data_IF_220105387243
#
_entry.id   IF_220105387243
#
_cell.length_a   1.000
_cell.length_b   1.000
_cell.length_c   1.000
_cell.angle_alpha   90.00
_cell.angle_beta   90.00
_cell.angle_gamma   90.00
#
_symmetry.space_group_name_H-M   'P 1'
#
loop_
_entity.id
_entity.type
_entity.pdbx_description
1 polymer ?
#
# COMPACT_ATOMS: atom_id res chain seq x y z
N UNK A 1 12.47 -8.22 -10.47
CA UNK A 1 13.40 -7.60 -11.66
C UNK A 1 13.01 -8.56 -13.25
N UNK A 2 13.67 -9.60 -13.10
CA UNK A 2 13.37 -10.32 -14.58
C UNK A 2 12.39 -11.04 -14.66
N UNK A 3 11.64 -11.53 -14.03
CA UNK A 3 10.43 -12.13 -14.32
C UNK A 3 9.38 -10.81 -14.54
N UNK A 4 9.07 -9.80 -14.46
CA UNK A 4 8.97 -8.50 -14.27
C UNK A 4 9.58 -8.02 -16.17
N UNK A 5 10.54 -7.74 -16.31
CA UNK A 5 10.85 -7.83 -17.56
C UNK A 5 10.31 -8.83 -18.58
N UNK A 6 10.62 -9.97 -18.27
CA UNK A 6 9.58 -11.04 -19.08
C UNK A 6 8.77 -11.17 -19.67
N UNK A 7 8.01 -10.53 -18.77
CA UNK A 7 6.20 -10.04 -19.25
C UNK A 7 6.26 -8.82 -20.16
N UNK A 8 6.89 -8.33 -20.26
CA UNK A 8 6.35 -6.97 -20.84
C UNK A 8 7.03 -7.84 -22.65
N UNK A 9 8.09 -8.02 -21.91
CA UNK A 9 8.79 -9.17 -23.60
C UNK A 9 7.78 -10.36 -23.83
N UNK A 10 7.32 -11.07 -23.08
CA UNK A 10 6.57 -12.00 -24.13
C UNK A 10 5.35 -11.83 -24.39
N UNK A 11 4.89 -10.17 -23.69
CA UNK A 11 3.37 -9.83 -24.51
C UNK A 11 3.47 -8.50 -24.77
N UNK A 12 4.39 -8.02 -25.80
CA UNK A 12 4.63 -6.80 -26.13
C UNK A 12 3.68 -5.95 -26.52
N UNK A 13 2.12 -6.60 -27.19
CA UNK A 13 0.82 -5.78 -27.55
C UNK A 13 -0.25 -5.96 -26.60
N UNK A 14 0.64 -6.26 -25.24
CA UNK A 14 -0.76 -5.96 -24.01
C UNK A 14 0.33 -5.06 -23.29
N UNK A 15 0.72 -4.85 -23.06
CA UNK A 15 1.88 -4.38 -21.72
C UNK A 15 3.32 -3.97 -22.50
N UNK A 16 3.97 -3.00 -21.63
CA UNK A 16 5.23 -2.13 -21.82
C UNK A 16 5.37 -1.90 -20.14
N UNK A 17 6.78 -1.74 -20.05
CA UNK A 17 7.48 -1.00 -19.04
C UNK A 17 7.27 0.81 -18.85
N UNK A 18 7.11 1.31 -17.71
CA UNK A 18 7.17 2.87 -17.70
C UNK A 18 8.20 3.30 -16.87
N UNK A 19 9.23 4.02 -17.16
CA UNK A 19 9.88 4.29 -16.36
C UNK A 19 9.93 6.27 -16.50
N UNK A 20 8.82 6.52 -16.53
CA UNK A 20 8.85 8.06 -16.49
C UNK A 20 7.13 8.00 -16.46
N UNK A 21 6.22 9.42 -15.94
CA UNK A 21 5.08 9.53 -15.46
C UNK A 21 4.66 9.73 -17.43
N UNK A 22 5.90 10.08 -18.51
CA UNK A 22 5.28 9.98 -19.69
C UNK A 22 5.43 8.80 -20.36
N UNK A 23 5.89 7.68 -20.35
CA UNK A 23 6.00 6.47 -20.38
C UNK A 23 4.28 5.99 -20.24
N UNK A 24 3.87 6.11 -18.98
CA UNK A 24 3.11 5.52 -18.53
C UNK A 24 2.05 6.21 -19.32
N UNK A 25 1.55 7.84 -19.90
CA UNK A 25 0.76 8.15 -20.74
C UNK A 25 0.96 7.96 -22.17
N UNK A 26 1.82 7.59 -22.60
CA UNK A 26 2.17 7.20 -23.77
C UNK A 26 1.76 5.50 -23.95
N UNK A 27 2.03 4.64 -23.29
CA UNK A 27 1.66 3.48 -22.97
C UNK A 27 0.11 2.98 -22.79
N UNK A 28 -0.50 4.02 -22.27
CA UNK A 28 -1.97 3.58 -22.47
C UNK A 28 -2.82 4.22 -23.51
N UNK A 29 -1.78 5.56 -23.92
CA UNK A 29 -2.72 6.12 -24.91
C UNK A 29 -2.77 4.95 -26.36
N UNK A 30 -1.60 4.12 -26.18
CA UNK A 30 -1.63 3.17 -27.38
C UNK A 30 -2.20 1.83 -27.05
N UNK A 31 -3.44 1.42 -26.10
CA UNK A 31 -3.89 0.56 -25.43
C UNK A 31 -3.39 -0.71 -24.98
N UNK A 32 -2.49 -0.46 -24.29
CA UNK A 32 -1.42 -1.34 -23.77
C UNK A 32 -1.18 -0.88 -21.92
N UNK A 33 -1.38 -2.31 -21.17
CA UNK A 33 -1.29 -1.39 -19.59
C UNK A 33 0.42 -1.15 -19.98
N UNK A 34 0.72 -0.48 -18.71
CA UNK A 34 1.48 0.48 -18.04
C UNK A 34 2.18 -0.16 -17.01
N UNK A 35 3.25 -0.72 -16.83
CA UNK A 35 3.99 -1.24 -16.02
C UNK A 35 5.09 -0.77 -15.29
N UNK A 36 4.81 -0.08 -14.30
CA UNK A 36 5.47 0.22 -13.19
C UNK A 36 6.49 -0.81 -12.03
N UNK A 37 7.63 -0.03 -11.98
CA UNK A 37 8.13 -1.46 -10.95
C UNK A 37 8.17 -0.33 -9.29
N UNK A 38 7.98 -1.21 -8.05
CA UNK A 38 8.55 -1.08 -6.43
C UNK A 38 9.31 -1.72 -6.25
N UNK A 39 10.27 -1.77 -5.33
CA UNK A 39 10.56 -2.65 -4.75
C UNK A 39 10.08 -2.07 -2.91
N UNK A 40 9.48 -3.45 -2.64
CA UNK A 40 8.87 -3.54 -1.14
C UNK A 40 9.79 -4.67 -0.41
N UNK A 41 10.47 -3.47 0.78
CA UNK A 41 11.59 -3.67 1.43
C UNK A 41 12.72 -3.54 0.86
N UNK A 42 13.25 -2.62 2.18
CA UNK A 42 14.90 -1.67 1.74
C UNK A 42 15.99 -3.30 2.07
N UNK A 43 15.38 -4.02 2.87
CA UNK A 43 16.23 -5.21 3.43
C UNK A 43 17.05 -5.92 2.90
N UNK A 44 16.95 -6.84 1.59
CA UNK A 44 17.87 -7.30 0.41
C UNK A 44 19.10 -6.45 0.00
N UNK A 45 19.28 -4.66 0.06
CA UNK A 45 20.31 -4.01 -0.36
C UNK A 45 21.22 -3.88 0.66
N UNK A 46 21.01 -4.95 2.20
CA UNK A 46 21.84 -4.33 3.37
C UNK A 46 22.57 -3.14 3.17
N UNK A 47 23.95 -2.78 3.43
CA UNK A 47 24.46 -1.71 3.73
C UNK A 47 25.04 -1.23 2.17
N UNK A 48 25.21 -2.03 1.35
CA UNK A 48 25.36 -1.31 -0.12
C UNK A 48 24.58 -0.31 -0.78
N UNK A 49 24.57 1.24 -0.54
CA UNK A 49 23.66 2.08 -1.04
C UNK A 49 23.58 1.96 -2.80
N UNK A 50 24.74 1.38 -3.30
CA UNK A 50 24.63 0.96 -4.68
C UNK A 50 23.72 -0.04 -5.53
N UNK A 51 23.30 -0.65 -4.56
CA UNK A 51 22.23 -1.22 -4.92
C UNK A 51 20.77 -0.49 -5.42
N UNK A 52 20.28 0.48 -4.26
CA UNK A 52 18.80 1.56 -4.56
C UNK A 52 19.57 2.12 -6.31
N UNK A 53 20.70 2.19 -6.55
CA UNK A 53 21.30 2.45 -7.87
C UNK A 53 20.30 1.65 -8.85
N UNK A 54 21.51 0.57 -8.77
CA UNK A 54 20.67 -1.24 -9.48
C UNK A 54 19.47 -1.25 -9.41
N UNK A 55 18.81 -0.96 -8.81
CA UNK A 55 17.15 -0.93 -8.73
C UNK A 55 16.62 -0.50 -9.54
N UNK A 56 17.24 1.10 -9.41
CA UNK A 56 16.67 2.49 -10.90
C UNK A 56 16.90 2.25 -11.89
N UNK A 57 17.94 1.78 -12.21
CA UNK A 57 18.34 1.10 -13.62
C UNK A 57 18.17 0.46 -14.16
N UNK A 58 17.14 -0.93 -12.88
CA UNK A 58 16.46 -2.04 -13.28
C UNK A 58 14.82 -1.74 -13.49
N UNK A 59 14.57 -0.17 -13.64
CA UNK A 59 13.43 0.49 -14.13
C UNK A 59 12.79 0.58 -12.49
N UNK A 60 13.15 0.33 -11.59
CA UNK A 60 12.17 0.55 -10.07
C UNK A 60 12.30 2.03 -9.93
N UNK A 61 10.84 2.17 -9.30
CA UNK A 61 10.40 3.98 -9.33
C UNK A 61 10.08 4.01 -7.98
N UNK A 62 9.93 3.09 -7.01
CA UNK A 62 9.52 3.54 -5.46
C UNK A 62 10.46 2.18 -4.72
N UNK A 63 11.06 2.69 -3.60
CA UNK A 63 11.34 1.81 -2.71
C UNK A 63 10.55 1.77 -1.45
N UNK A 64 9.73 0.51 -0.77
CA UNK A 64 9.27 1.18 0.96
C UNK A 64 10.62 0.87 1.05
N UNK A 65 10.96 1.44 2.59
CA UNK A 65 12.44 1.71 3.08
C UNK A 65 12.23 -0.19 4.08
N UNK A 66 10.86 -0.70 4.73
CA UNK A 66 10.72 -1.81 5.53
C UNK A 66 9.77 -2.59 5.15
N UNK A 67 9.55 -3.70 5.02
CA UNK A 67 8.17 -4.11 5.10
C UNK A 67 7.79 -4.68 7.10
N UNK A 68 6.99 -5.53 6.93
CA UNK A 68 7.29 -6.50 8.64
C UNK A 68 8.15 -6.83 8.91
N UNK A 69 9.07 -6.23 10.08
CA UNK A 69 9.80 -6.48 10.74
C UNK A 69 11.28 -5.31 10.42
N UNK A 70 11.83 -4.79 11.43
CA UNK A 70 13.20 -4.09 11.15
C UNK A 70 14.08 -4.33 10.56
N UNK A 71 14.58 -3.43 10.15
CA UNK A 71 15.93 -3.34 9.16
C UNK A 71 16.57 -2.53 9.14
N UNK A 72 18.45 -2.33 8.35
CA UNK A 72 19.49 -1.45 8.87
C UNK A 72 18.82 -0.49 7.94
N UNK A 73 17.85 -0.21 7.50
CA UNK A 73 17.66 1.31 7.27
C UNK A 73 16.33 2.33 8.31
N UNK A 74 15.20 1.15 8.38
CA UNK A 74 14.13 1.55 9.82
C UNK A 74 13.60 0.74 10.32
N UNK A 75 12.82 1.23 11.16
CA UNK A 75 11.68 0.45 12.02
C UNK A 75 10.46 0.97 11.49
N UNK A 76 10.01 -0.70 11.42
CA UNK A 76 8.64 -0.85 10.89
C UNK A 76 7.45 -1.03 11.71
N UNK A 77 6.66 -0.83 11.45
CA UNK A 77 5.36 -0.45 12.12
C UNK A 77 4.16 -1.92 12.63
N UNK A 78 5.46 -2.81 12.19
CA UNK A 78 4.84 -4.90 12.66
C UNK A 78 6.01 -5.42 12.96
N UNK A 79 6.46 -4.81 14.00
CA UNK A 79 8.45 -5.66 14.50
C UNK A 79 7.42 -7.38 14.71
N UNK A 80 8.98 -7.95 14.25
CA UNK A 80 8.88 -9.45 14.31
C UNK A 80 9.78 -9.93 14.91
N UNK A 81 8.86 -10.51 16.32
CA UNK A 81 9.93 -10.97 17.77
C UNK A 81 10.37 -12.37 17.01
N UNK A 82 10.12 -12.84 16.31
CA UNK A 82 10.09 -14.43 15.70
C UNK A 82 11.23 -14.02 14.75
N UNK A 83 11.88 -12.98 14.58
CA UNK A 83 13.06 -12.58 13.56
C UNK A 83 13.96 -11.66 14.53
N UNK A 84 13.73 -11.49 15.94
CA UNK A 84 14.74 -10.99 16.61
C UNK A 84 14.80 -9.62 17.14
N UNK A 85 13.17 -8.78 16.20
CA UNK A 85 13.03 -7.74 16.48
C UNK A 85 12.98 -7.17 17.67
N UNK A 86 13.21 -6.19 18.66
CA UNK A 86 12.46 -5.27 19.45
C UNK A 86 11.48 -4.80 19.12
N UNK A 87 11.29 -4.00 20.61
CA UNK A 87 9.94 -2.93 19.80
C UNK A 87 10.06 -1.50 19.09
N UNK A 88 11.80 -1.56 18.96
CA UNK A 88 12.45 -0.60 18.74
C UNK A 88 13.87 -0.66 18.60
N UNK A 89 14.32 -0.42 16.78
CA UNK A 89 15.84 -0.67 16.37
C UNK A 89 16.25 0.57 16.33
N UNK A 90 16.44 1.93 15.72
CA UNK A 90 16.46 3.04 15.46
C UNK A 90 15.89 4.05 16.01
N UNK A 91 14.87 3.82 16.34
CA UNK A 91 13.49 4.97 16.79
C UNK A 91 12.95 5.89 15.66
N UNK A 92 13.08 5.52 14.48
CA UNK A 92 13.31 5.89 13.26
C UNK A 92 13.90 5.45 11.67
N UNK A 93 14.47 6.24 11.28
CA UNK A 93 15.37 6.34 10.14
C UNK A 93 17.08 5.60 11.19
N UNK A 94 17.92 4.55 10.62
CA UNK A 94 19.04 4.78 10.85
C UNK A 94 20.40 5.95 10.25
N UNK A 95 21.81 6.03 10.43
CA UNK A 95 21.94 6.93 9.64
C UNK A 95 22.31 6.44 8.29
N UNK A 96 22.18 4.83 7.82
CA UNK A 96 22.11 4.02 6.49
C UNK A 96 21.14 4.35 6.25
N UNK A 97 19.55 4.50 6.31
CA UNK A 97 18.77 4.90 6.28
C UNK A 97 18.14 6.17 5.70
N UNK A 98 18.69 7.44 6.68
CA UNK A 98 18.96 8.72 5.79
C UNK A 98 19.94 8.78 4.84
N UNK A 99 20.74 8.11 5.24
CA UNK A 99 21.95 8.12 3.68
C UNK A 99 21.03 7.58 1.86
N UNK A 100 20.01 6.30 2.24
CA UNK A 100 19.16 5.74 1.47
C UNK A 100 18.00 6.94 0.50
N UNK A 101 17.41 7.25 1.57
CA UNK A 101 16.86 8.53 1.33
C UNK A 101 17.18 9.49 0.43
N UNK A 102 18.21 10.01 0.78
CA UNK A 102 18.84 10.88 0.10
C UNK A 102 19.56 10.66 -1.23
N UNK A 103 19.76 9.45 -1.17
CA UNK A 103 20.32 8.64 -2.82
C UNK A 103 19.07 8.77 -3.69
N UNK A 104 17.95 8.15 -3.47
CA UNK A 104 17.08 8.21 -3.75
C UNK A 104 15.90 9.23 -4.15
N UNK A 105 16.02 10.01 -3.62
CA UNK A 105 16.27 11.63 -4.08
C UNK A 105 16.86 12.40 -5.29
N UNK A 106 18.05 11.78 -4.47
CA UNK A 106 19.20 12.25 -6.25
C UNK A 106 18.56 11.38 -7.59
N UNK A 107 18.52 10.53 -7.42
CA UNK A 107 18.09 9.66 -8.62
C UNK A 107 16.45 10.32 -9.21
N UNK A 108 15.38 10.12 -8.29
CA UNK A 108 14.22 10.68 -8.68
C UNK A 108 13.53 9.64 -8.57
N UNK A 109 13.74 8.50 -7.43
CA UNK A 109 13.09 7.14 -7.11
C UNK A 109 12.38 7.54 -5.69
N UNK A 110 11.12 7.98 -5.83
CA UNK A 110 9.84 7.70 -5.06
C UNK A 110 10.54 6.80 -3.76
N UNK A 111 10.20 7.82 -2.43
CA UNK A 111 10.58 6.80 -0.81
C UNK A 111 8.75 6.79 -0.82
N UNK A 112 9.42 5.38 -0.36
CA UNK A 112 7.34 4.57 0.01
C UNK A 112 7.47 4.76 1.31
N UNK A 113 6.37 4.93 2.15
CA UNK A 113 6.52 5.35 4.15
C UNK A 113 5.49 4.51 4.33
N UNK A 114 4.63 3.37 3.08
CA UNK A 114 3.70 2.12 3.94
C UNK A 114 5.11 1.64 4.77
N UNK A 115 4.52 0.73 5.27
CA UNK A 115 5.31 -0.61 6.66
C UNK A 115 5.90 0.56 7.37
N UNK A 116 5.86 1.61 7.29
CA UNK A 116 6.97 2.47 8.54
C UNK A 116 6.60 2.53 9.59
N UNK A 117 7.28 2.11 10.52
CA UNK A 117 6.58 2.56 12.37
C UNK A 117 6.64 4.66 12.24
N UNK A 118 6.17 4.62 12.85
CA UNK A 118 5.50 6.31 12.87
C UNK A 118 6.85 7.09 13.16
N UNK A 119 7.52 6.78 14.11
CA UNK A 119 9.51 7.91 13.76
C UNK A 119 9.71 7.75 12.69
N UNK A 120 9.63 6.46 11.71
CA UNK A 120 10.68 6.33 10.64
C UNK A 120 9.91 7.29 9.62
N UNK A 121 8.38 7.39 9.77
CA UNK A 121 7.68 8.07 8.72
C UNK A 121 8.07 9.62 9.16
N UNK A 122 7.78 10.62 10.51
CA UNK A 122 8.59 11.28 10.72
C UNK A 122 10.00 11.71 10.75
N UNK A 123 10.73 10.88 10.67
CA UNK A 123 12.40 10.94 9.81
C UNK A 123 12.25 11.00 8.29
N UNK A 124 11.32 10.49 7.64
CA UNK A 124 11.78 10.29 6.27
C UNK A 124 11.10 11.81 5.80
N UNK A 125 9.79 12.29 6.32
CA UNK A 125 9.35 13.49 5.85
C UNK A 125 10.49 14.85 6.15
N UNK A 126 11.23 14.34 7.33
CA UNK A 126 12.07 15.63 7.84
C UNK A 126 13.48 15.52 6.60
N UNK A 127 13.89 14.30 6.39
CA UNK A 127 15.02 14.41 5.63
C UNK A 127 14.80 14.26 3.67
N UNK A 128 13.51 13.65 3.88
CA UNK A 128 12.70 13.66 2.10
C UNK A 128 13.54 15.24 1.74
N UNK A 129 13.50 15.35 0.81
CA UNK A 129 13.89 16.99 -0.41
C UNK A 129 12.75 17.07 -1.46
N UNK A 130 12.43 15.78 -1.68
CA UNK A 130 10.84 15.64 -2.78
C UNK A 130 9.65 14.84 -2.00
N UNK A 131 8.42 15.07 -2.60
CA UNK A 131 7.11 14.65 -2.00
C UNK A 131 7.52 12.68 -1.65
N UNK A 132 6.91 12.18 -1.48
CA UNK A 132 6.94 10.73 -0.60
C UNK A 132 4.94 9.82 -0.96
N UNK A 133 5.68 8.88 -1.35
CA UNK A 133 4.37 8.15 -1.01
C UNK A 133 3.63 7.12 0.17
N UNK A 134 2.62 7.01 0.52
CA UNK A 134 2.07 5.74 1.10
C UNK A 134 1.83 5.02 0.19
N UNK A 135 2.21 4.08 -0.41
CA UNK A 135 1.94 3.09 -1.72
C UNK A 135 0.39 1.96 -1.96
N UNK A 136 0.65 1.90 0.08
CA UNK A 136 -0.61 0.73 -0.02
C UNK A 136 -0.62 1.22 1.62
N UNK A 137 -1.53 1.92 2.26
CA UNK A 137 -1.91 2.44 3.62
C UNK A 137 -3.23 2.66 3.49
N UNK A 138 -3.94 2.82 5.07
CA UNK A 138 -5.39 3.03 5.68
C UNK A 138 -5.74 4.50 6.66
N UNK A 139 -6.38 4.67 6.82
CA UNK A 139 -6.32 5.65 7.76
C UNK A 139 -6.89 4.89 8.99
N UNK A 140 -5.82 5.54 10.16
CA UNK A 140 -6.09 5.55 11.63
C UNK A 140 -7.73 5.53 12.22
N UNK A 141 -7.79 6.70 11.76
CA UNK A 141 -9.28 7.17 12.34
C UNK A 141 -10.24 6.06 12.07
N UNK A 142 -9.95 5.51 11.14
CA UNK A 142 -11.22 4.41 10.95
C UNK A 142 -11.16 3.17 11.64
N UNK A 143 -9.88 2.54 11.56
CA UNK A 143 -9.29 1.25 11.33
C UNK A 143 -8.39 1.57 12.77
N UNK A 144 -8.23 1.74 14.14
CA UNK A 144 -6.43 1.92 14.74
C UNK A 144 -6.18 0.29 14.43
N UNK A 145 -5.20 0.58 13.74
CA UNK A 145 -4.15 -0.60 13.06
C UNK A 145 -2.39 0.00 12.86
N UNK A 146 -1.63 -0.20 12.83
CA UNK A 146 0.00 -0.03 13.11
C UNK A 146 0.32 0.60 11.52
N UNK A 147 -0.45 -0.12 10.35
CA UNK A 147 -0.13 -0.15 9.41
C UNK A 147 -1.32 1.20 8.50
N UNK A 148 -1.72 2.20 9.44
CA UNK A 148 -2.63 2.94 8.73
C UNK A 148 -2.22 3.74 9.44
N UNK A 149 -2.11 5.29 8.81
CA UNK A 149 -1.57 6.85 9.15
C UNK A 149 -2.49 7.21 9.81
N UNK A 150 -2.33 8.24 10.96
CA UNK A 150 -3.20 9.01 11.40
C UNK A 150 -3.30 10.37 10.87
N UNK A 151 -4.31 10.84 11.35
CA UNK A 151 -4.52 12.52 10.41
C UNK A 151 -3.87 13.70 10.78
N UNK A 152 -2.58 13.28 11.53
CA UNK A 152 -1.60 14.14 11.51
C UNK A 152 -0.42 13.89 10.27
N UNK A 153 -0.32 12.21 10.65
CA UNK A 153 0.70 11.99 9.62
C UNK A 153 0.22 12.50 7.67
N UNK A 154 -1.32 12.29 7.43
CA UNK A 154 -2.22 12.39 6.51
C UNK A 154 -1.66 14.11 6.02
N UNK A 155 -1.93 15.13 7.20
CA UNK A 155 -2.00 16.50 7.16
C UNK A 155 -0.50 16.83 6.50
N UNK A 156 0.29 15.94 7.44
CA UNK A 156 1.38 16.30 6.93
C UNK A 156 2.58 15.78 5.72
N UNK A 157 2.04 14.53 5.20
CA UNK A 157 2.17 14.04 3.82
C UNK A 157 1.42 15.11 3.13
N UNK A 158 0.63 15.81 2.78
CA UNK A 158 -0.37 16.46 1.93
C UNK A 158 0.36 17.55 1.76
N UNK A 159 1.08 18.44 3.13
CA UNK A 159 1.67 19.36 3.04
C UNK A 159 3.05 19.33 2.20
N UNK A 160 3.57 18.48 2.28
CA UNK A 160 4.72 17.78 1.18
C UNK A 160 4.90 17.38 -0.12
N UNK A 161 3.58 17.68 -0.23
CA UNK A 161 2.91 17.40 -1.63
C UNK A 161 2.73 15.63 -2.25
N UNK A 162 3.17 14.85 -1.03
CA UNK A 162 2.50 13.54 -0.65
C UNK A 162 1.44 13.10 -1.60
N UNK A 163 1.47 11.71 -1.44
CA UNK A 163 0.28 11.17 -1.73
C UNK A 163 0.00 9.92 -0.90
N UNK A 164 -1.32 9.54 -0.35
CA UNK A 164 -1.35 8.25 0.32
C UNK A 164 -2.45 7.42 -0.53
N UNK A 165 -2.00 6.01 -1.18
CA UNK A 165 -2.63 5.28 -1.82
C UNK A 165 -3.32 4.34 -0.89
N UNK A 166 -4.80 4.37 -0.96
CA UNK A 166 -5.57 3.90 0.23
C UNK A 166 -6.04 2.20 -0.28
N UNK A 167 -5.69 1.33 0.83
CA UNK A 167 -5.46 -0.21 0.17
C UNK A 167 -6.51 -0.97 0.93
N UNK A 168 -6.58 -2.28 0.13
CA UNK A 168 -7.76 -2.99 0.20
C UNK A 168 -7.73 -4.18 0.99
N UNK A 169 -7.05 -4.01 1.90
CA UNK A 169 -6.79 -4.79 3.04
C UNK A 169 -7.74 -4.98 4.02
N UNK A 170 -8.34 -6.04 4.37
CA UNK A 170 -9.29 -5.74 5.21
C UNK A 170 -9.11 -5.72 6.72
N UNK A 171 -7.76 -6.18 6.75
CA UNK A 171 -7.45 -6.30 8.42
C UNK A 171 -7.55 -4.84 8.75
N UNK A 172 -7.04 -3.37 7.79
CA UNK A 172 -7.00 -2.70 8.03
C UNK A 172 -7.81 -1.36 7.58
N UNK A 173 -9.03 -2.16 7.04
CA UNK A 173 -9.81 -1.52 6.83
C UNK A 173 -11.27 -1.42 7.57
N UNK A 174 -11.16 -2.33 9.20
CA UNK A 174 -12.19 -2.59 9.41
C UNK A 174 -12.12 -3.74 10.82
N UNK A 175 -11.57 -3.16 11.86
CA UNK A 175 -11.27 -3.72 13.52
C UNK A 175 -12.45 -4.81 13.91
N UNK A 176 -11.71 -5.45 14.24
CA UNK A 176 -13.04 -7.20 14.85
C UNK A 176 -12.86 -8.06 13.94
N UNK A 177 -12.20 -8.38 13.51
CA UNK A 177 -11.82 -9.43 12.60
C UNK A 177 -11.57 -10.66 13.35
N UNK A 178 -10.59 -10.47 14.72
CA UNK A 178 -9.95 -10.98 15.86
C UNK A 178 -10.89 -11.76 16.48
N UNK A 179 -12.33 -11.11 17.12
CA UNK A 179 -13.40 -11.68 17.38
C UNK A 179 -14.30 -12.25 16.59
N UNK A 180 -14.60 -11.69 15.52
CA UNK A 180 -15.33 -12.75 14.36
C UNK A 180 -14.65 -14.37 14.43
N UNK A 181 -13.21 -14.20 13.82
CA UNK A 181 -12.49 -15.27 14.01
C UNK A 181 -12.76 -16.14 15.48
N UNK A 182 -12.61 -15.79 16.46
CA UNK A 182 -13.20 -16.17 17.76
C UNK A 182 -14.04 -16.99 17.65
N UNK A 183 -15.28 -16.13 17.40
CA UNK A 183 -16.61 -16.39 17.29
C UNK A 183 -17.31 -17.61 16.76
N UNK A 184 -16.20 -17.34 15.39
CA UNK A 184 -16.62 -18.68 14.49
C UNK A 184 -15.46 -20.02 14.66
N UNK A 185 -14.83 -19.81 15.73
CA UNK A 185 -14.14 -21.09 16.25
C UNK A 185 -14.99 -21.43 17.51
N UNK A 186 -15.53 -21.13 18.11
CA UNK A 186 -16.35 -21.36 18.99
C UNK A 186 -17.34 -22.14 18.58
N UNK A 187 -18.21 -21.94 17.69
CA UNK A 187 -18.89 -21.89 16.92
C UNK A 187 -18.79 -23.55 16.43
N UNK A 188 -17.61 -23.45 15.81
CA UNK A 188 -16.75 -25.19 15.36
C UNK A 188 -16.89 -25.58 16.57
N UNK A 189 -16.45 -25.47 17.59
CA UNK A 189 -15.88 -26.42 19.01
C UNK A 189 -17.75 -27.00 19.38
N UNK A 190 -18.50 -25.62 19.59
CA UNK A 190 -19.96 -25.93 19.90
C UNK A 190 -20.17 -27.29 19.21
N UNK A 191 -20.11 -26.91 17.38
CA UNK A 191 -20.81 -28.22 16.52
C UNK A 191 -20.30 -29.54 16.20
N UNK A 192 -18.78 -29.25 17.12
CA UNK A 192 -18.28 -30.72 16.72
C UNK A 192 -17.31 -30.80 15.95
N UNK A 193 -17.16 -29.64 15.25
CA UNK A 193 -16.35 -29.57 13.63
C UNK A 193 -14.83 -28.91 14.07
N UNK A 194 -13.61 -30.00 13.41
CA UNK A 194 -12.31 -29.91 13.33
C UNK A 194 -11.88 -28.32 12.94
N UNK A 195 -10.98 -27.78 13.67
CA UNK A 195 -10.73 -26.74 13.48
C UNK A 195 -8.98 -26.77 12.77
N UNK A 196 -8.49 -26.55 11.92
CA UNK A 196 -7.48 -26.43 11.79
C UNK A 196 -6.92 -25.22 10.61
N UNK A 197 -5.91 -24.54 10.65
CA UNK A 197 -4.63 -24.05 9.11
C UNK A 197 -5.61 -22.58 9.56
N UNK A 198 -6.49 -22.09 10.67
CA UNK A 198 -7.16 -20.61 11.45
C UNK A 198 -8.76 -20.84 10.40
N UNK A 199 -9.17 -22.36 9.99
CA UNK A 199 -10.67 -21.85 9.72
C UNK A 199 -11.11 -23.33 10.24
N UNK A 200 -12.70 -23.75 10.12
CA UNK A 200 -13.38 -24.61 10.32
C UNK A 200 -13.38 -25.67 9.51
N UNK A 201 -12.96 -27.09 8.97
CA UNK A 201 -13.01 -28.11 8.44
C UNK A 201 -14.83 -28.74 8.09
N UNK A 202 -15.19 -27.64 7.41
CA UNK A 202 -16.47 -27.85 6.35
C UNK A 202 -16.48 -29.18 6.06
N UNK A 203 -15.73 -29.62 5.03
CA UNK A 203 -15.12 -30.89 4.44
C UNK A 203 -15.41 -32.10 5.47
N UNK A 204 -14.78 -32.51 6.30
CA UNK A 204 -14.67 -32.99 7.61
C UNK A 204 -16.21 -33.22 8.45
N UNK A 205 -17.15 -31.96 7.92
CA UNK A 205 -18.59 -31.85 9.01
C UNK A 205 -19.59 -32.92 8.25
N UNK A 206 -20.27 -33.19 8.34
CA UNK A 206 -21.81 -33.97 8.50
C UNK A 206 -23.06 -32.87 7.98
N UNK A 207 -23.95 -33.50 7.62
CA UNK A 207 -24.31 -32.56 6.33
C UNK A 207 -25.50 -31.71 7.67
N UNK A 208 -25.94 -32.13 8.76
CA UNK A 208 -26.52 -31.63 10.05
C UNK A 208 -25.59 -30.55 10.32
N UNK A 209 -24.08 -30.90 10.81
CA UNK A 209 -23.24 -30.04 11.28
C UNK A 209 -23.20 -28.96 10.29
N UNK A 210 -23.06 -29.41 8.91
CA UNK A 210 -22.82 -27.84 7.64
C UNK A 210 -24.31 -26.96 8.21
N UNK A 211 -25.14 -27.77 8.37
CA UNK A 211 -26.82 -26.50 7.99
C UNK A 211 -26.43 -25.98 9.10
N UNK A 212 -26.61 -26.57 10.76
CA UNK A 212 -26.37 -26.11 11.94
C UNK A 212 -25.20 -24.71 11.83
N UNK A 213 -23.80 -25.02 11.15
CA UNK A 213 -22.64 -24.03 11.09
C UNK A 213 -23.29 -22.80 10.16
N UNK A 214 -23.76 -22.86 9.08
CA UNK A 214 -24.27 -22.49 8.28
C UNK A 214 -25.58 -21.37 8.72
N UNK A 215 -26.32 -21.69 9.96
CA UNK A 215 -27.56 -21.02 9.98
C UNK A 215 -27.25 -20.25 11.01
N UNK A 216 -25.79 -20.55 11.84
CA UNK A 216 -25.70 -19.80 13.35
C UNK A 216 -24.51 -19.04 12.61
N UNK A 217 -23.65 -19.12 11.34
CA UNK A 217 -22.97 -18.21 10.84
C UNK A 217 -23.74 -16.74 10.25
N UNK A 218 -24.66 -17.06 9.76
CA UNK A 218 -25.53 -15.27 9.48
C UNK A 218 -25.30 -14.53 10.97
N UNK A 219 -25.88 -14.87 12.22
CA UNK A 219 -25.43 -13.80 13.23
C UNK A 219 -24.51 -13.59 13.49
N UNK A 220 -23.59 -14.27 13.17
CA UNK A 220 -21.79 -13.91 13.39
C UNK A 220 -21.39 -12.96 12.00
N UNK A 221 -21.78 -12.92 11.26
CA UNK A 221 -21.49 -12.17 9.86
C UNK A 221 -22.78 -10.90 10.27
N UNK A 222 -23.68 -10.72 10.73
CA UNK A 222 -24.82 -9.59 10.92
C UNK A 222 -23.64 -8.98 12.60
N UNK A 223 -23.03 -9.42 13.02
CA UNK A 223 -22.56 -9.00 14.08
C UNK A 223 -21.21 -8.67 14.07
N UNK A 224 -20.62 -9.02 13.31
CA UNK A 224 -19.19 -9.07 12.88
C UNK A 224 -18.72 -9.46 11.25
N UNK A 225 -19.12 -8.13 10.46
CA UNK A 225 -19.88 -7.71 9.38
C UNK A 225 -17.67 -8.03 8.61
N UNK A 226 -17.42 -8.61 7.10
CA UNK A 226 -16.68 -9.06 6.86
C UNK A 226 -16.22 -7.50 6.00
N UNK A 227 -14.59 -7.02 5.82
CA UNK A 227 -14.81 -5.74 5.28
C UNK A 227 -15.37 -5.49 3.77
N UNK A 228 -15.67 -4.81 3.24
CA UNK A 228 -16.82 -4.68 1.81
C UNK A 228 -15.75 -3.57 0.89
N UNK A 229 -16.22 -3.32 -0.09
CA UNK A 229 -15.82 -2.42 -0.97
C UNK A 229 -16.31 -0.64 -0.38
N UNK A 230 -17.67 -0.87 -0.10
CA UNK A 230 -17.75 0.74 0.85
C UNK A 230 -16.45 0.56 1.93
N UNK A 231 -15.95 -0.24 2.92
CA UNK A 231 -15.19 0.21 3.96
C UNK A 231 -13.95 0.77 3.59
N UNK A 232 -13.51 0.45 1.97
CA UNK A 232 -12.75 0.55 1.27
C UNK A 232 -12.98 1.75 1.33
N UNK A 233 -13.85 2.90 0.44
CA UNK A 233 -14.07 3.97 0.11
C UNK A 233 -14.41 4.74 1.17
N UNK A 234 -14.81 3.93 2.29
CA UNK A 234 -15.28 5.39 3.64
C UNK A 234 -13.71 5.80 4.17
N UNK A 235 -12.01 4.94 3.59
CA UNK A 235 -11.21 5.01 3.88
C UNK A 235 -10.79 6.29 3.01
N UNK A 236 -11.33 6.02 1.53
CA UNK A 236 -10.90 6.73 0.74
C UNK A 236 -11.38 8.52 1.03
N UNK A 237 -12.51 8.35 1.23
CA UNK A 237 -13.12 9.41 1.64
C UNK A 237 -12.86 10.28 2.53
N UNK A 238 -12.15 9.79 3.96
CA UNK A 238 -11.54 10.04 4.67
C UNK A 238 -10.51 10.66 4.81
N UNK A 239 -9.67 10.21 3.75
CA UNK A 239 -7.89 10.53 3.33
C UNK A 239 -8.62 11.53 2.40
N UNK A 240 -9.41 11.66 1.26
CA UNK A 240 -9.46 13.20 0.83
C UNK A 240 -10.18 14.12 1.86
N UNK A 241 -11.16 13.91 2.74
CA UNK A 241 -11.15 15.02 4.00
C UNK A 241 -10.22 15.45 4.41
N UNK A 242 -8.90 14.88 4.61
CA UNK A 242 -8.17 15.36 5.65
C UNK A 242 -6.67 16.03 4.91
N UNK A 243 -6.86 15.15 3.89
CA UNK A 243 -5.31 15.21 2.94
C UNK A 243 -5.65 15.99 1.71
N UNK A 244 -6.44 16.12 1.46
CA UNK A 244 -7.04 16.84 0.21
C UNK A 244 -7.38 16.12 -1.19
N UNK A 245 -8.14 15.95 -2.25
CA UNK A 245 -8.23 15.36 -2.98
C UNK A 245 -6.98 15.28 -4.17
N UNK A 246 -5.89 15.77 -3.76
CA UNK A 246 -4.85 15.88 -4.50
C UNK A 246 -3.46 15.25 -4.25
N UNK A 247 -4.08 14.47 -3.02
CA UNK A 247 -3.20 13.30 -2.04
C UNK A 247 -3.65 12.02 -1.80
N UNK A 248 -4.71 11.90 -2.29
CA UNK A 248 -5.23 10.35 -2.40
C UNK A 248 -5.37 9.51 -3.79
N UNK A 249 -4.60 8.58 -3.67
CA UNK A 249 -4.71 7.55 -4.79
C UNK A 249 -4.90 6.30 -3.99
N UNK A 250 -5.12 5.20 -5.20
CA UNK A 250 -5.66 3.78 -4.62
C UNK A 250 -4.37 2.84 -4.68
N UNK A 251 -3.88 1.77 -4.11
CA UNK A 251 -2.99 0.85 -3.67
C UNK A 251 -3.83 -0.47 -3.39
N UNK A 252 -4.34 -1.16 -4.26
CA UNK A 252 -5.16 -2.28 -3.77
C UNK A 252 -4.15 -3.54 -3.07
N UNK A 253 -2.86 -4.06 -3.02
CA UNK A 253 -2.67 -4.65 -2.55
C UNK A 253 -3.00 -6.38 -2.86
N UNK A 254 -3.92 -6.43 -4.17
CA UNK A 254 -4.14 -7.32 -4.52
C UNK A 254 -2.91 -8.30 -5.14
N UNK A 255 -3.30 -9.85 -5.11
CA UNK A 255 -2.34 -10.55 -4.59
C UNK A 255 -1.45 -10.65 -3.86
N UNK A 256 -1.20 -9.49 -3.16
CA UNK A 256 -0.24 -9.38 -1.46
C UNK A 256 -1.28 -9.27 -0.61
N UNK A 257 -2.44 -9.56 -0.40
CA UNK A 257 -3.19 -9.79 0.98
C UNK A 257 -4.50 -8.82 0.78
N UNK A 258 -4.33 -8.31 -0.12
CA UNK A 258 -5.78 -7.15 -0.27
C UNK A 258 -6.83 -8.16 -0.78
N UNK A 259 -7.92 -7.19 -1.24
CA UNK A 259 -9.25 -7.84 -1.90
C UNK A 259 -9.86 -8.17 -0.63
N UNK A 260 -11.53 -7.08 -1.14
CA UNK A 260 -12.62 -7.24 0.07
C UNK A 260 -13.76 -7.16 -0.74
N UNK A 261 -14.81 -7.57 0.13
CA UNK A 261 -16.17 -7.77 -0.70
C UNK A 261 -16.67 -6.90 -1.75
N UNK A 262 -16.70 -7.64 -2.73
CA UNK A 262 -17.10 -6.32 -4.11
C UNK A 262 -15.80 -5.80 -4.85
N UNK A 263 -14.88 -5.81 -4.02
CA UNK A 263 -13.43 -5.52 -5.41
C UNK A 263 -12.21 -6.38 -4.75
N UNK A 264 -12.58 -7.76 -5.12
CA UNK A 264 -11.67 -9.35 -4.42
C UNK A 264 -10.52 -9.36 -5.67
N UNK A 265 -10.59 -8.74 -7.12
CA UNK A 265 -9.82 -8.42 -8.31
C UNK A 265 -9.86 -7.40 -9.25
N UNK A 266 -8.64 -7.36 -10.13
CA UNK A 266 -8.51 -6.26 -10.56
C UNK A 266 -9.95 -6.14 -11.70
N UNK A 267 -10.17 -7.24 -11.89
CA UNK A 267 -11.13 -7.15 -13.01
C UNK A 267 -12.59 -5.99 -12.62
N UNK A 268 -12.82 -5.95 -11.52
CA UNK A 268 -13.81 -4.99 -10.38
C UNK A 268 -13.42 -3.85 -9.56
N UNK A 269 -12.59 -3.13 -10.70
CA UNK A 269 -12.10 -1.93 -10.45
C UNK A 269 -12.86 -1.18 -11.01
N UNK A 270 -13.80 -1.04 -11.86
CA UNK A 270 -15.19 -0.28 -12.14
C UNK A 270 -15.94 -0.19 -10.96
N UNK A 271 -16.04 -1.19 -10.22
CA UNK A 271 -17.11 -0.88 -9.21
C UNK A 271 -16.34 0.25 -8.03
N UNK A 272 -15.52 0.15 -7.58
CA UNK A 272 -14.39 1.37 -6.87
C UNK A 272 -15.35 2.50 -7.77
N UNK A 273 -15.33 2.76 -8.77
CA UNK A 273 -15.35 4.08 -9.76
C UNK A 273 -16.88 3.95 -9.15
N UNK A 274 -18.00 3.12 -9.53
CA UNK A 274 -18.95 3.34 -9.75
C UNK A 274 -19.61 3.87 -7.73
N UNK A 275 -18.77 3.87 -6.97
CA UNK A 275 -19.09 3.69 -5.68
C UNK A 275 -19.01 5.05 -5.26
N UNK A 276 -17.51 5.67 -6.12
CA UNK A 276 -16.83 6.83 -6.10
C UNK A 276 -18.26 8.08 -6.90
N UNK A 277 -18.48 7.42 -7.80
CA UNK A 277 -19.45 8.19 -8.51
C UNK A 277 -21.00 7.99 -7.61
N UNK A 278 -21.46 6.93 -7.25
CA UNK A 278 -21.94 7.33 -6.31
C UNK A 278 -22.15 8.45 -4.65
N UNK A 279 -20.88 8.37 -4.27
CA UNK A 279 -20.53 9.49 -3.21
C UNK A 279 -20.54 10.91 -4.04
N UNK A 280 -20.77 11.17 -5.27
CA UNK A 280 -20.41 12.13 -5.47
C UNK A 280 -19.30 13.03 -6.26
N UNK A 281 -18.09 12.28 -6.19
CA UNK A 281 -17.11 12.53 -6.94
C UNK A 281 -17.65 12.74 -8.40
N UNK A 282 -16.61 14.06 -9.10
CA UNK A 282 -16.58 13.86 -10.53
C UNK A 282 -15.58 13.08 -11.12
N UNK A 283 -15.93 12.85 -12.45
CA UNK A 283 -15.08 12.18 -13.35
C UNK A 283 -13.60 12.70 -12.97
N UNK A 284 -13.36 14.63 -13.46
CA UNK A 284 -11.99 14.25 -13.18
C UNK A 284 -11.12 14.43 -11.54
N UNK A 285 -12.00 14.24 -10.52
CA UNK A 285 -11.42 13.64 -8.71
C UNK A 285 -11.50 12.18 -9.42
N UNK A 286 -12.33 11.71 -9.85
CA UNK A 286 -12.04 10.28 -10.00
C UNK A 286 -10.61 9.73 -10.81
N UNK A 287 -10.68 10.57 -11.66
CA UNK A 287 -9.05 10.43 -12.38
C UNK A 287 -7.99 10.87 -11.84
N UNK A 288 -7.77 11.70 -10.90
CA UNK A 288 -6.53 12.31 -9.94
C UNK A 288 -6.93 10.76 -9.63
N UNK A 289 -7.84 10.28 -8.64
CA UNK A 289 -7.14 8.59 -7.57
C UNK A 289 -6.77 7.92 -8.14
N UNK A 290 -7.20 7.65 -9.70
CA UNK A 290 -7.28 6.46 -10.37
C UNK A 290 -5.31 6.48 -10.68
N UNK A 291 -4.95 7.87 -10.84
CA UNK A 291 -3.37 8.05 -10.77
C UNK A 291 -3.38 9.46 -11.33
N UNK A 292 -3.67 10.20 -11.40
CA UNK A 292 -3.19 11.78 -11.44
C UNK A 292 -2.40 11.95 -10.53
N UNK A 293 -2.96 11.70 -9.58
CA UNK A 293 -1.81 12.27 -8.20
C UNK A 293 -0.38 11.30 -8.20
N UNK A 294 -0.43 9.93 -8.60
CA UNK A 294 0.98 9.45 -8.67
C UNK A 294 1.96 10.31 -9.84
N UNK A 295 1.35 10.32 -11.09
CA UNK A 295 2.08 10.92 -11.84
C UNK A 295 2.30 12.06 -11.62
N UNK A 296 1.54 13.00 -11.13
CA UNK A 296 1.68 14.71 -10.54
C UNK A 296 3.63 14.33 -9.80
N UNK A 297 3.48 13.69 -8.81
CA UNK A 297 3.87 13.25 -7.90
C UNK A 297 5.33 12.75 -8.09
N UNK A 298 5.09 12.12 -9.18
CA UNK A 298 6.23 11.31 -9.26
C UNK A 298 7.24 12.56 -10.49
N UNK A 299 5.89 12.95 -11.41
CA UNK A 299 6.83 14.00 -12.15
C UNK A 299 8.04 15.08 -11.30
N UNK A 300 7.38 15.40 -9.66
CA UNK A 300 7.61 16.48 -9.03
C UNK A 300 9.15 15.57 -8.19
N UNK A 301 8.77 14.47 -8.11
CA UNK A 301 10.05 13.88 -7.61
C UNK A 301 11.34 13.72 -8.54
N UNK A 302 11.10 13.66 -10.08
CA UNK A 302 12.00 13.35 -10.91
C UNK A 302 12.48 15.03 -11.21
N UNK A 303 11.32 16.06 -11.00
CA UNK A 303 11.78 17.30 -11.22
C UNK A 303 12.95 18.13 -10.04
N UNK A 304 12.38 17.52 -8.97
CA UNK A 304 13.42 17.85 -7.42
C UNK A 304 14.84 17.16 -7.86
N UNK A 305 15.20 15.87 -8.63
CA UNK A 305 16.51 15.19 -8.92
C UNK A 305 17.15 15.97 -9.92
N UNK A 306 16.58 16.71 -10.76
CA UNK A 306 16.97 17.36 -12.00
C UNK A 306 17.75 18.57 -11.49
N UNK A 307 16.77 19.56 -10.88
CA UNK A 307 17.09 20.60 -9.94
C UNK A 307 18.40 20.46 -9.05
N UNK A 308 18.98 19.22 -8.74
CA UNK A 308 20.31 19.07 -7.54
C UNK A 308 21.21 18.69 -8.87
N UNK A 309 21.36 18.41 -10.22
CA UNK A 309 22.16 18.09 -11.11
C UNK A 309 22.55 19.47 -11.72
N UNK A 310 22.03 20.16 -11.63
CA UNK A 310 22.04 21.66 -12.11
C UNK A 310 23.10 22.08 -11.34
N UNK A 311 24.40 22.81 -11.54
CA UNK A 311 25.57 23.51 -10.62
C UNK A 311 24.49 24.65 -9.33
N UNK A 312 24.45 24.54 -8.55
CA UNK A 312 24.39 25.84 -7.65
C UNK A 312 24.83 27.00 -8.73
N UNK A 313 23.82 28.13 -8.89
CA UNK A 313 24.36 28.73 -9.72
C UNK A 313 25.35 29.05 -10.35
N UNK A 314 26.19 29.12 -11.23
CA UNK A 314 27.02 30.39 -11.70
C UNK A 314 26.40 31.73 -11.71
N UNK A 315 26.64 32.45 -10.96
CA UNK A 315 25.89 33.98 -11.09
C UNK A 315 26.30 34.69 -12.80
#
# INVERSE_FOLDING_TARGET
FRAIHRLAERYPDRCALATSPDDVCRIVASGKRAIMIGVENGYPMGEDLGLVDRFYQRGARYVTLCHNGHNQLCDSCSPRPDLGDGPREHGGLSPLGRKAVQRMNRLGMMVDVSHLAESSFWDVLECSQAPVIASHSGCRALCDHPRNLSDRQLKALAARGGVIHVVAVGAFLRSGLGKRRQAIRQLAERLGIPWGHGEAHLDEASAEQKAAFSAALAEIDRRYPLPSLRDFVDHVDHAVRIAGIEHVGIGSDLDGGGGVIGFEHHGQAHRVTAELLRRGYTEDQIALIWGGNLLRLWQQVEAAAEARKLPAGTP
#
